data_IF_056486587899
#
_entry.id   IF_056486587899
#
_cell.length_a   1.000
_cell.length_b   1.000
_cell.length_c   1.000
_cell.angle_alpha   90.00
_cell.angle_beta   90.00
_cell.angle_gamma   90.00
#
_symmetry.space_group_name_H-M   'P 1'
#
loop_
_entity.id
_entity.type
_entity.pdbx_description
1 polymer ?
#
# COMPACT_ATOMS: atom_id res chain seq x y z
N UNK A 1 22.90 27.89 4.24
CA UNK A 1 23.67 27.94 2.41
C UNK A 1 25.47 27.68 4.00
N UNK A 2 25.88 26.67 3.05
CA UNK A 2 27.31 26.32 3.33
C UNK A 2 28.73 27.60 2.45
N UNK A 3 29.80 27.59 3.30
CA UNK A 3 30.63 28.09 2.63
C UNK A 3 31.05 27.24 1.28
N UNK A 4 30.76 26.37 1.07
CA UNK A 4 31.54 25.46 -0.05
C UNK A 4 30.31 25.37 -1.20
N UNK A 5 29.37 26.00 -1.05
CA UNK A 5 28.33 26.33 -1.89
C UNK A 5 27.10 25.85 -1.78
N UNK A 6 26.99 24.94 -0.62
CA UNK A 6 25.85 23.57 -0.50
C UNK A 6 24.96 24.21 0.38
N UNK A 7 23.77 24.00 -0.08
CA UNK A 7 22.40 24.51 0.14
C UNK A 7 21.46 23.50 0.80
N UNK A 8 20.22 23.50 1.62
CA UNK A 8 19.66 22.71 1.91
C UNK A 8 18.48 23.44 2.79
N UNK A 9 17.14 23.38 1.88
CA UNK A 9 15.71 23.77 3.36
C UNK A 9 15.27 22.92 3.42
N UNK A 10 14.55 22.72 4.47
CA UNK A 10 13.03 22.25 5.02
C UNK A 10 11.82 22.47 5.49
N UNK A 11 11.12 21.99 5.33
CA UNK A 11 9.99 21.96 5.35
C UNK A 11 9.04 21.13 6.64
N UNK A 12 8.36 21.87 7.69
CA UNK A 12 7.64 20.97 8.75
C UNK A 12 6.27 21.69 8.79
N UNK A 13 5.31 20.51 8.77
CA UNK A 13 4.02 21.68 8.89
C UNK A 13 3.21 20.38 9.99
N UNK A 14 2.61 20.81 11.16
CA UNK A 14 1.64 19.57 11.60
C UNK A 14 0.32 20.33 11.97
N UNK A 15 -0.21 19.37 10.73
CA UNK A 15 -2.08 20.03 11.20
C UNK A 15 -2.88 18.99 12.09
N UNK A 16 -4.00 19.60 12.74
CA UNK A 16 -5.04 19.05 13.27
C UNK A 16 -6.43 19.83 12.85
N UNK A 17 -6.90 18.77 12.40
CA UNK A 17 -8.40 19.09 12.38
C UNK A 17 -8.79 18.68 13.79
N UNK A 18 -9.41 18.94 15.03
CA UNK A 18 -10.29 18.34 15.86
C UNK A 18 -11.56 17.54 15.37
N UNK A 19 -11.32 16.15 16.36
CA UNK A 19 -12.46 15.29 15.75
C UNK A 19 -12.61 14.44 14.22
N UNK A 20 -11.18 15.08 13.52
CA UNK A 20 -11.48 14.86 11.86
C UNK A 20 -10.27 14.17 11.64
N UNK A 21 -9.39 14.46 11.78
CA UNK A 21 -7.45 14.26 11.47
C UNK A 21 -6.28 15.21 12.01
N UNK A 22 -5.60 14.33 11.93
CA UNK A 22 -4.25 14.87 12.32
C UNK A 22 -3.00 14.25 11.71
N UNK A 23 -2.10 15.29 10.95
CA UNK A 23 -0.90 14.73 10.52
C UNK A 23 0.32 15.68 10.71
N UNK A 24 1.63 15.40 10.31
CA UNK A 24 2.53 15.69 10.14
C UNK A 24 3.27 15.76 8.76
N UNK A 25 3.69 16.48 7.86
CA UNK A 25 4.53 16.87 7.38
C UNK A 25 5.53 17.49 7.16
N UNK A 26 7.34 16.60 7.05
CA UNK A 26 8.48 17.02 6.68
C UNK A 26 8.92 16.75 5.50
N UNK A 27 9.47 17.78 4.86
CA UNK A 27 10.16 17.78 3.56
C UNK A 27 11.53 18.03 3.99
N UNK A 28 12.71 17.90 3.20
CA UNK A 28 13.70 18.10 3.28
C UNK A 28 14.19 17.83 1.68
N UNK A 29 15.28 18.91 1.58
CA UNK A 29 16.17 18.87 0.32
C UNK A 29 17.67 19.40 0.80
N UNK A 30 18.87 18.23 0.11
CA UNK A 30 20.16 19.47 0.31
C UNK A 30 20.57 18.98 -1.07
N UNK A 31 21.31 20.08 -1.24
CA UNK A 31 22.74 19.74 -2.42
C UNK A 31 23.77 20.25 -2.00
N UNK A 32 24.39 19.06 -1.84
CA UNK A 32 26.06 18.69 -1.30
C UNK A 32 26.70 19.12 -2.69
N UNK A 33 27.66 20.04 -2.46
CA UNK A 33 28.71 20.15 -3.13
C UNK A 33 30.39 19.28 -1.91
N UNK A 34 30.62 18.51 -2.54
CA UNK A 34 32.03 18.04 -2.05
C UNK A 34 33.35 18.64 -2.66
N UNK A 35 33.95 19.21 -2.18
CA UNK A 35 35.18 19.98 -2.58
C UNK A 35 35.15 21.27 -3.44
N UNK A 36 36.19 21.50 -4.02
CA UNK A 36 35.92 22.93 -5.06
C UNK A 36 36.39 22.23 -6.44
N UNK A 37 35.27 23.43 -7.30
CA UNK A 37 35.33 23.36 -8.62
C UNK A 37 37.27 23.17 -9.25
N UNK A 38 37.31 22.29 -9.71
CA UNK A 38 39.14 21.91 -10.47
C UNK A 38 39.87 20.96 -9.68
N UNK A 39 39.42 20.53 -8.53
CA UNK A 39 39.80 19.35 -8.18
C UNK A 39 39.38 18.06 -8.07
N UNK A 40 40.08 16.62 -8.52
CA UNK A 40 39.67 15.50 -8.98
C UNK A 40 38.74 14.94 -7.80
N UNK A 41 38.22 15.03 -6.50
CA UNK A 41 37.27 14.82 -5.35
C UNK A 41 35.86 15.81 -5.68
N UNK A 42 35.86 16.56 -6.41
CA UNK A 42 34.74 17.17 -6.55
C UNK A 42 33.28 16.58 -7.03
N UNK A 43 32.54 16.39 -6.27
CA UNK A 43 31.16 16.07 -6.37
C UNK A 43 30.22 16.91 -6.21
N UNK A 44 28.99 16.88 -7.09
CA UNK A 44 27.76 17.12 -6.17
C UNK A 44 26.88 16.83 -6.70
N UNK A 45 26.34 16.40 -5.08
CA UNK A 45 24.67 15.18 -5.00
C UNK A 45 23.70 15.95 -4.35
N UNK A 46 22.42 15.39 -5.07
CA UNK A 46 21.22 16.28 -4.25
C UNK A 46 20.77 14.61 -3.81
N UNK A 47 20.29 15.22 -2.39
CA UNK A 47 19.66 14.48 -1.47
C UNK A 47 18.13 15.27 -0.82
N UNK A 48 16.94 14.03 -1.11
CA UNK A 48 15.54 14.64 -0.31
C UNK A 48 15.41 13.58 0.58
N UNK A 49 14.65 13.97 1.57
CA UNK A 49 13.77 13.40 2.25
C UNK A 49 12.15 13.81 2.51
N UNK A 50 11.33 12.33 2.29
CA UNK A 50 9.59 13.39 2.89
C UNK A 50 9.42 12.12 3.76
N UNK A 51 8.85 12.66 4.87
CA UNK A 51 7.87 12.11 5.60
C UNK A 51 6.42 12.69 5.48
N UNK A 52 5.89 12.10 5.72
CA UNK A 52 4.10 12.32 5.79
C UNK A 52 3.33 11.42 6.97
N UNK A 53 2.99 12.03 7.74
CA UNK A 53 2.05 10.89 9.03
C UNK A 53 0.65 11.72 8.42
N UNK A 54 -0.47 10.78 8.26
CA UNK A 54 -1.54 11.06 8.54
C UNK A 54 -2.79 10.00 9.04
N UNK A 55 -4.00 10.22 10.15
CA UNK A 55 -4.42 9.69 10.75
C UNK A 55 -5.82 10.13 10.84
N UNK A 56 -6.79 9.85 10.38
CA UNK A 56 -8.23 9.95 10.28
C UNK A 56 -8.72 9.47 11.70
N UNK A 57 -9.50 10.67 12.40
CA UNK A 57 -10.16 9.79 13.18
C UNK A 57 -10.98 9.68 12.76
N UNK A 58 -11.70 8.25 14.12
CA UNK A 58 -12.42 7.56 13.83
C UNK A 58 -14.19 8.11 14.43
N UNK A 59 -14.28 8.98 14.62
CA UNK A 59 -15.26 9.91 15.26
C UNK A 59 -15.55 10.67 13.97
N UNK A 60 -14.56 10.91 12.80
CA UNK A 60 -15.20 11.51 11.50
C UNK A 60 -16.21 11.14 10.77
N UNK A 61 -15.70 9.91 10.39
CA UNK A 61 -16.59 8.93 9.87
C UNK A 61 -16.60 7.52 10.03
N UNK A 62 -17.14 6.82 10.93
CA UNK A 62 -17.08 5.33 11.37
C UNK A 62 -16.87 4.48 9.98
N UNK A 63 -17.51 4.87 8.61
CA UNK A 63 -17.47 3.99 7.57
C UNK A 63 -16.08 4.13 6.98
N UNK A 64 -15.96 5.27 6.79
CA UNK A 64 -14.41 4.76 5.95
C UNK A 64 -13.01 5.57 6.99
N UNK A 65 -11.76 5.45 6.33
CA UNK A 65 -10.41 5.53 7.35
C UNK A 65 -9.78 5.60 5.97
N UNK A 66 -8.71 7.01 6.46
CA UNK A 66 -7.82 6.86 5.38
C UNK A 66 -6.53 7.24 6.94
N UNK A 67 -5.30 6.52 6.02
CA UNK A 67 -4.38 6.65 7.16
C UNK A 67 -2.85 6.84 5.99
N UNK A 68 -2.16 7.34 6.21
CA UNK A 68 -0.75 7.75 5.49
C UNK A 68 0.64 7.22 6.81
N UNK A 69 1.34 6.68 6.36
CA UNK A 69 3.00 6.97 6.81
C UNK A 69 3.97 6.63 6.10
N UNK A 70 3.92 7.83 6.09
CA UNK A 70 4.94 7.92 3.88
C UNK A 70 6.42 8.58 4.74
N UNK A 71 7.61 7.34 4.22
CA UNK A 71 8.82 7.98 4.64
C UNK A 71 9.62 7.25 3.37
N UNK A 72 10.27 8.23 2.36
CA UNK A 72 10.26 8.34 1.07
C UNK A 72 11.55 9.09 1.30
N UNK A 73 12.80 8.78 0.25
CA UNK A 73 13.86 9.44 0.24
C UNK A 73 15.01 9.16 -0.53
N UNK A 74 15.94 9.31 -0.97
CA UNK A 74 17.50 9.34 -1.92
C UNK A 74 17.90 8.13 -0.77
N UNK A 75 18.78 7.24 -1.37
CA UNK A 75 19.26 5.85 -1.41
C UNK A 75 20.42 6.49 0.10
N UNK A 76 20.70 7.68 -0.35
CA UNK A 76 22.42 8.23 0.26
C UNK A 76 22.09 9.18 0.92
N UNK A 77 20.63 9.34 1.81
CA UNK A 77 20.37 10.57 2.68
C UNK A 77 20.56 10.45 3.79
N UNK A 78 20.33 9.28 4.24
CA UNK A 78 21.07 9.36 5.72
C UNK A 78 22.54 8.69 6.12
N UNK A 79 23.19 8.92 5.19
CA UNK A 79 24.49 8.62 4.87
C UNK A 79 25.32 10.06 4.55
N UNK A 80 24.54 10.70 4.30
CA UNK A 80 25.45 12.07 3.47
C UNK A 80 24.60 13.34 4.05
N UNK A 81 23.32 13.03 4.72
CA UNK A 81 22.85 14.66 5.06
C UNK A 81 24.12 15.27 6.16
N UNK A 82 23.98 16.24 6.34
CA UNK A 82 24.62 17.22 7.34
C UNK A 82 24.02 17.25 8.64
N UNK A 83 22.95 17.31 8.37
CA UNK A 83 21.59 17.72 9.21
C UNK A 83 21.41 16.44 10.70
N UNK A 84 21.25 14.85 9.91
CA UNK A 84 20.97 13.59 10.31
C UNK A 84 22.39 12.78 10.42
N UNK A 85 23.36 13.15 10.41
CA UNK A 85 25.08 12.43 11.30
C UNK A 85 24.54 11.82 12.31
N UNK A 86 23.35 11.54 12.99
CA UNK A 86 23.84 9.97 14.11
C UNK A 86 24.03 8.42 13.69
N UNK A 87 24.28 7.98 14.63
CA UNK A 87 25.04 6.46 14.25
C UNK A 87 23.55 5.77 14.53
N UNK A 88 22.71 6.15 14.83
CA UNK A 88 21.13 5.07 14.15
C UNK A 88 20.64 5.41 12.95
N UNK A 89 20.63 7.10 12.80
CA UNK A 89 20.29 6.83 11.56
C UNK A 89 21.18 6.52 10.19
N UNK A 90 22.79 6.84 10.29
CA UNK A 90 23.94 6.23 9.32
C UNK A 90 23.14 4.76 9.18
N UNK A 91 22.76 3.77 10.13
CA UNK A 91 22.73 2.44 10.18
C UNK A 91 21.06 2.21 9.64
N UNK A 92 20.41 3.16 9.30
CA UNK A 92 19.06 3.14 8.89
C UNK A 92 19.32 2.32 7.22
N UNK A 93 19.02 0.92 7.10
CA UNK A 93 19.59 0.63 5.47
C UNK A 93 17.78 0.40 4.96
N UNK A 94 16.67 0.96 5.62
CA UNK A 94 15.24 0.81 4.70
C UNK A 94 14.62 1.79 5.39
N UNK A 95 13.62 2.56 4.43
CA UNK A 95 12.69 3.08 4.15
C UNK A 95 11.16 2.27 3.52
N UNK A 96 10.30 3.08 4.30
CA UNK A 96 9.15 2.16 4.09
C UNK A 96 8.01 3.29 3.98
N UNK A 97 6.94 3.22 3.54
CA UNK A 97 5.93 3.92 3.35
C UNK A 97 4.83 2.82 3.41
N UNK A 98 3.41 3.33 3.55
CA UNK A 98 2.21 2.64 3.67
C UNK A 98 1.14 3.86 3.51
N UNK A 99 0.37 3.95 2.46
CA UNK A 99 -1.47 4.67 2.36
C UNK A 99 -2.17 3.70 2.64
N UNK A 100 -3.00 4.13 2.72
CA UNK A 100 -4.22 3.03 3.25
C UNK A 100 -5.33 3.69 3.21
N UNK A 101 -7.05 3.41 2.69
CA UNK A 101 -7.99 4.00 2.64
C UNK A 101 -9.40 2.39 2.45
N UNK A 102 -9.98 2.89 3.56
CA UNK A 102 -10.95 1.60 3.41
C UNK A 102 -12.49 2.43 3.76
N UNK A 103 -13.47 1.86 3.31
CA UNK A 103 -14.72 2.15 3.07
C UNK A 103 -15.37 1.06 2.99
N UNK A 104 -16.38 0.70 4.13
CA UNK A 104 -17.54 0.22 4.21
C UNK A 104 -18.64 0.74 3.96
N UNK A 105 -19.58 0.50 3.05
CA UNK A 105 -21.50 0.65 2.63
C UNK A 105 -21.41 -0.79 3.42
N UNK A 106 -22.73 0.09 4.36
CA UNK A 106 -23.87 -0.31 5.12
C UNK A 106 -24.81 -0.99 4.22
N UNK A 107 -25.30 -2.35 4.02
CA UNK A 107 -26.27 -2.26 3.31
C UNK A 107 -26.47 -3.88 3.61
N UNK A 108 -27.19 -4.50 2.61
CA UNK A 108 -27.45 -6.21 2.88
C UNK A 108 -27.72 -6.49 1.25
N UNK A 109 -26.22 -6.67 0.61
CA UNK A 109 -25.52 -6.99 1.19
C UNK A 109 -24.06 -6.09 1.66
N UNK A 110 -23.73 -6.06 2.78
CA UNK A 110 -22.95 -5.36 3.02
C UNK A 110 -21.29 -5.50 2.37
N UNK A 111 -20.84 -4.21 1.50
CA UNK A 111 -19.56 -4.58 0.71
C UNK A 111 -18.26 -3.53 1.63
N UNK A 112 -17.33 -4.19 1.70
CA UNK A 112 -15.95 -3.71 1.95
C UNK A 112 -15.22 -3.58 1.01
N UNK A 113 -14.69 -2.24 0.68
CA UNK A 113 -13.63 -1.48 0.07
C UNK A 113 -12.31 -1.43 0.51
N UNK A 114 -11.29 -1.56 0.22
CA UNK A 114 -9.92 -0.79 0.07
C UNK A 114 -8.78 -0.85 -0.69
N UNK A 115 -8.23 0.49 -0.47
CA UNK A 115 -7.32 0.84 -1.62
C UNK A 115 -5.81 1.11 -0.50
N UNK A 116 -5.11 0.44 -1.28
CA UNK A 116 -3.53 0.52 -0.38
C UNK A 116 -2.51 0.85 -1.72
N UNK A 117 -1.34 1.71 -0.66
CA UNK A 117 -0.27 2.01 -1.39
C UNK A 117 0.95 1.32 -0.43
N UNK A 118 1.65 0.55 -0.98
CA UNK A 118 2.78 -0.12 -0.01
C UNK A 118 4.31 0.45 -1.43
N UNK A 119 5.41 1.14 -0.54
CA UNK A 119 6.79 1.09 -0.73
C UNK A 119 7.96 1.03 0.20
N UNK A 120 8.92 0.00 -0.09
CA UNK A 120 9.95 -0.74 0.65
C UNK A 120 10.78 0.09 -0.27
N UNK A 121 12.17 1.15 0.44
CA UNK A 121 13.39 0.53 -0.14
C UNK A 121 14.34 0.42 0.40
N UNK A 122 16.12 -0.37 -0.22
CA UNK A 122 17.03 -0.85 0.62
C UNK A 122 17.51 0.33 -0.03
N UNK A 123 18.22 0.87 1.56
CA UNK A 123 18.50 2.30 0.78
C UNK A 123 20.79 1.55 0.47
N UNK A 124 21.44 0.23 0.91
CA UNK A 124 22.11 -0.02 0.40
C UNK A 124 21.90 -0.78 -0.75
N UNK A 125 21.62 -1.70 -1.40
CA UNK A 125 21.87 -2.14 -2.62
C UNK A 125 20.43 -1.28 -3.15
N UNK A 126 20.00 -0.22 -3.07
CA UNK A 126 19.34 0.56 -4.05
C UNK A 126 18.14 0.55 -4.64
N UNK A 127 17.33 -0.57 -3.82
CA UNK A 127 16.48 -1.52 -4.55
C UNK A 127 14.96 -1.11 -3.81
N UNK A 128 14.09 -0.53 -4.79
CA UNK A 128 12.49 -0.21 -4.52
C UNK A 128 11.81 -1.13 -4.62
N UNK A 129 10.94 -1.17 -4.09
CA UNK A 129 9.87 -2.48 -4.22
C UNK A 129 8.34 -1.54 -3.62
N UNK A 130 7.76 -2.06 -4.92
CA UNK A 130 6.12 -0.92 -4.51
C UNK A 130 5.06 -1.72 -5.10
N UNK A 131 3.95 -1.72 -4.58
CA UNK A 131 2.84 -1.83 -4.66
C UNK A 131 1.73 -0.91 -4.84
N UNK A 132 1.12 -0.41 -5.92
CA UNK A 132 1.06 0.85 -6.51
C UNK A 132 -0.20 0.39 -7.47
N UNK A 133 -1.88 0.86 -7.40
CA UNK A 133 -2.34 0.16 -6.31
C UNK A 133 -2.70 -1.27 -5.73
N UNK A 134 -3.31 -1.43 -4.43
CA UNK A 134 -3.55 -2.84 -3.98
C UNK A 134 -5.09 -2.06 -3.75
N UNK A 135 -5.71 -3.10 -4.65
CA UNK A 135 -6.96 -2.41 -4.44
C UNK A 135 -7.82 -4.50 -4.02
N UNK A 136 -8.83 -3.99 -2.53
CA UNK A 136 -9.84 -5.22 -2.57
C UNK A 136 -10.69 -4.23 -2.22
N UNK A 137 -12.11 -5.52 -2.79
CA UNK A 137 -13.67 -5.45 -2.38
C UNK A 137 -14.08 -7.03 -2.28
N UNK A 138 -14.97 -6.79 -1.02
CA UNK A 138 -15.42 -7.78 -0.48
C UNK A 138 -17.17 -7.32 -1.06
N UNK A 139 -18.03 -8.76 -1.04
CA UNK A 139 -19.29 -8.52 -0.73
C UNK A 139 -19.91 -9.42 0.19
N UNK A 140 -20.41 -9.24 1.38
CA UNK A 140 -20.67 -9.98 2.69
C UNK A 140 -21.65 -11.77 1.81
N UNK A 141 -21.84 -12.13 2.46
CA UNK A 141 -22.84 -13.31 2.30
C UNK A 141 -24.45 -12.80 1.53
N UNK A 142 -24.37 -13.70 0.98
CA UNK A 142 -25.81 -13.23 0.29
C UNK A 142 -26.03 -14.71 0.05
N UNK A 143 -27.36 -14.63 0.48
CA UNK A 143 -28.57 -15.71 0.79
C UNK A 143 -29.77 -15.88 -0.36
N UNK A 144 -29.48 -16.09 -1.84
CA UNK A 144 -30.20 -16.05 -2.87
C UNK A 144 -32.45 -16.30 -2.56
N UNK A 145 -31.86 -17.82 -1.68
CA UNK A 145 -32.87 -18.26 -1.50
C UNK A 145 -33.76 -18.25 -0.11
N UNK A 146 -33.55 -17.36 0.50
CA UNK A 146 -33.61 -16.78 2.00
C UNK A 146 -35.03 -16.74 1.58
N UNK A 147 -36.22 -17.20 2.68
CA UNK A 147 -37.51 -16.87 2.52
C UNK A 147 -37.50 -15.27 3.10
N UNK A 148 -38.47 -14.28 2.74
CA UNK A 148 -38.77 -13.30 2.97
C UNK A 148 -39.30 -13.24 4.26
N UNK A 149 -39.78 -13.65 5.15
CA UNK A 149 -40.34 -13.98 6.64
C UNK A 149 -40.39 -15.64 6.79
N UNK A 150 -39.69 -15.89 8.12
CA UNK A 150 -39.51 -17.38 8.63
C UNK A 150 -38.29 -17.21 8.56
N UNK A 151 -37.60 -18.60 9.32
CA UNK A 151 -36.43 -19.04 9.61
C UNK A 151 -35.70 -19.82 8.45
N UNK A 152 -34.68 -20.02 7.75
CA UNK A 152 -33.64 -20.66 6.76
C UNK A 152 -34.06 -21.79 7.68
N UNK A 153 -34.74 -22.74 6.41
CA UNK A 153 -34.96 -24.13 6.37
C UNK A 153 -34.82 -25.02 5.31
N UNK A 154 -33.35 -26.28 5.81
CA UNK A 154 -33.17 -27.22 4.49
C UNK A 154 -31.34 -26.91 3.93
N UNK A 155 -31.07 -27.33 3.07
CA UNK A 155 -30.20 -27.11 2.26
C UNK A 155 -30.20 -25.88 1.22
N UNK A 156 -31.28 -25.58 0.54
CA UNK A 156 -31.22 -24.50 -0.24
C UNK A 156 -31.46 -23.28 -0.06
N UNK A 157 -32.28 -23.39 1.21
CA UNK A 157 -32.39 -21.80 1.94
C UNK A 157 -31.08 -21.20 2.51
N UNK A 158 -30.35 -22.29 3.05
CA UNK A 158 -28.87 -22.08 3.41
C UNK A 158 -27.60 -21.98 2.40
N UNK A 159 -27.83 -21.98 1.22
CA UNK A 159 -27.08 -21.66 -0.22
C UNK A 159 -26.22 -20.09 0.55
N UNK A 160 -25.11 -20.24 0.60
CA UNK A 160 -25.20 -18.76 0.36
C UNK A 160 -23.45 -18.55 -0.05
N UNK A 161 -23.42 -17.39 -0.41
CA UNK A 161 -21.92 -17.07 -1.76
C UNK A 161 -21.07 -15.72 -1.41
N UNK A 162 -19.77 -15.55 -1.27
CA UNK A 162 -19.74 -14.54 -1.25
C UNK A 162 -18.63 -14.00 -2.64
N UNK A 163 -18.48 -12.85 -2.70
CA UNK A 163 -17.71 -12.36 -3.88
C UNK A 163 -16.30 -10.83 -3.31
N UNK A 164 -15.38 -11.80 -3.05
CA UNK A 164 -14.04 -11.19 -2.92
C UNK A 164 -13.19 -11.40 -4.43
N UNK A 165 -13.03 -9.38 -4.24
CA UNK A 165 -12.17 -9.49 -5.57
C UNK A 165 -10.70 -8.45 -5.26
N UNK A 166 -9.80 -9.05 -5.20
CA UNK A 166 -8.02 -8.62 -5.18
C UNK A 166 -7.03 -8.22 -6.72
N UNK A 167 -6.67 -6.48 -6.38
CA UNK A 167 -6.08 -6.40 -7.32
C UNK A 167 -4.78 -5.98 -6.79
N UNK A 168 -4.08 -5.95 -7.64
CA UNK A 168 -2.75 -5.53 -7.44
C UNK A 168 -1.52 -5.09 -8.19
N UNK A 169 -0.77 -3.59 -8.50
CA UNK A 169 0.36 -3.59 -9.29
C UNK A 169 1.70 -3.61 -8.53
N UNK A 170 2.68 -4.33 -9.18
CA UNK A 170 3.85 -4.63 -8.23
C UNK A 170 4.89 -3.89 -9.56
N UNK A 171 5.52 -3.28 -8.78
CA UNK A 171 6.79 -2.09 -9.40
C UNK A 171 8.04 -2.84 -8.48
N UNK A 172 9.12 -3.19 -9.25
CA UNK A 172 10.84 -3.70 -8.83
C UNK A 172 11.66 -2.56 -9.27
N UNK A 173 11.92 -1.53 -8.68
CA UNK A 173 13.05 -0.80 -9.32
C UNK A 173 13.91 -0.64 -9.01
N UNK A 174 14.86 0.73 -9.12
CA UNK A 174 15.93 1.48 -8.31
C UNK A 174 15.78 2.56 -8.07
N UNK A 175 16.73 3.04 -7.29
CA UNK A 175 16.78 4.44 -6.88
C UNK A 175 17.05 5.44 -8.52
N UNK A 176 17.76 5.04 -9.14
CA UNK A 176 17.85 5.50 -10.39
C UNK A 176 16.93 6.21 -11.54
N UNK A 177 16.28 5.23 -11.32
CA UNK A 177 14.65 4.88 -12.26
C UNK A 177 13.35 5.12 -11.17
N UNK A 178 13.89 5.59 -10.21
CA UNK A 178 12.54 6.03 -9.57
C UNK A 178 11.84 7.39 -10.05
N UNK A 179 10.25 7.12 -10.09
CA UNK A 179 9.39 7.57 -10.98
C UNK A 179 9.89 8.11 -12.23
N UNK A 180 10.60 7.84 -13.07
CA UNK A 180 11.06 7.22 -14.92
C UNK A 180 9.68 6.43 -15.46
N UNK A 181 9.24 6.67 -16.08
CA UNK A 181 8.95 6.09 -17.37
C UNK A 181 8.76 4.15 -17.10
N UNK A 182 10.09 3.98 -17.51
CA UNK A 182 10.80 2.57 -17.07
C UNK A 182 10.35 2.06 -15.85
N UNK A 183 10.31 2.46 -14.86
CA UNK A 183 9.64 2.23 -13.88
C UNK A 183 8.36 1.44 -14.16
N UNK A 184 7.52 2.66 -14.46
CA UNK A 184 6.14 2.15 -14.90
C UNK A 184 5.84 0.96 -15.76
N UNK A 185 6.52 0.89 -16.76
CA UNK A 185 7.02 -0.04 -17.85
C UNK A 185 7.04 -1.79 -17.58
N UNK A 186 7.82 -1.44 -16.37
CA UNK A 186 8.30 -2.92 -15.50
C UNK A 186 7.10 -3.14 -14.83
N UNK A 187 5.91 -2.72 -14.65
CA UNK A 187 5.16 -2.91 -13.70
C UNK A 187 4.04 -4.55 -13.79
N UNK A 188 4.21 -4.93 -13.10
CA UNK A 188 3.06 -6.13 -12.91
C UNK A 188 1.89 -6.55 -12.27
N UNK A 189 0.79 -6.26 -12.99
CA UNK A 189 -0.74 -5.97 -12.57
C UNK A 189 -1.38 -6.92 -12.53
N UNK A 190 -2.58 -7.52 -12.27
CA UNK A 190 -3.24 -8.42 -11.93
C UNK A 190 -4.43 -8.37 -11.29
N UNK A 191 -5.21 -8.92 -11.55
CA UNK A 191 -7.03 -9.47 -10.75
C UNK A 191 -6.88 -10.89 -10.35
N UNK A 192 -7.84 -11.29 -8.79
CA UNK A 192 -8.35 -12.24 -8.68
C UNK A 192 -9.07 -11.95 -7.94
N UNK A 193 -10.41 -13.05 -8.57
CA UNK A 193 -11.83 -13.21 -7.92
C UNK A 193 -12.04 -14.75 -7.35
N UNK A 194 -12.64 -14.35 -6.49
CA UNK A 194 -13.00 -15.30 -5.95
C UNK A 194 -14.37 -15.42 -5.16
N UNK A 195 -15.08 -16.39 -5.57
CA UNK A 195 -16.56 -16.82 -5.07
C UNK A 195 -16.89 -18.30 -4.26
N UNK A 196 -16.35 -17.80 -2.99
CA UNK A 196 -17.28 -19.02 -1.73
C UNK A 196 -18.40 -19.45 -1.39
N UNK A 197 -18.85 -20.25 -1.85
CA UNK A 197 -20.05 -20.87 -1.69
C UNK A 197 -20.12 -22.07 -0.66
N UNK A 198 -21.34 -21.46 0.14
CA UNK A 198 -21.21 -22.58 1.24
C UNK A 198 -23.07 -22.85 1.37
N UNK A 199 -22.79 -24.03 1.94
CA UNK A 199 -24.30 -24.57 2.57
C UNK A 199 -24.13 -25.11 4.15
N UNK A 200 -24.81 -24.85 4.71
CA UNK A 200 -24.80 -25.89 5.93
C UNK A 200 -27.05 -26.55 6.36
N UNK A 201 -26.54 -27.58 6.12
CA UNK A 201 -27.91 -28.24 7.16
C UNK A 201 -27.99 -29.73 7.79
N UNK A 202 -28.66 -29.71 8.04
CA UNK A 202 -29.14 -30.71 9.68
C UNK A 202 -30.00 -31.18 9.21
N UNK A 203 -29.47 -32.80 8.83
CA UNK A 203 -29.98 -34.30 8.62
C UNK A 203 -30.28 -34.99 10.34
N UNK A 204 -31.64 -35.35 9.86
CA UNK A 204 -31.98 -36.42 11.19
C UNK A 204 -32.15 -35.38 12.66
N UNK A 205 -32.16 -34.27 12.27
CA UNK A 205 -31.72 -33.68 14.01
C UNK A 205 -30.31 -33.61 14.53
N UNK A 206 -29.89 -34.39 14.31
CA UNK A 206 -28.42 -34.64 15.35
C UNK A 206 -26.76 -34.80 14.31
N UNK A 207 -26.95 -34.67 13.03
CA UNK A 207 -25.99 -34.84 11.92
C UNK A 207 -25.54 -33.27 11.65
N UNK A 208 -24.84 -32.44 11.71
CA UNK A 208 -24.76 -31.47 11.09
C UNK A 208 -23.52 -31.82 9.78
N UNK A 209 -24.11 -31.48 8.86
CA UNK A 209 -23.63 -31.19 7.05
C UNK A 209 -23.13 -30.18 6.64
N UNK A 210 -21.56 -29.30 6.49
CA UNK A 210 -21.32 -28.39 6.19
C UNK A 210 -20.31 -28.95 4.74
N UNK A 211 -21.53 -28.40 3.60
CA UNK A 211 -20.36 -28.25 2.19
C UNK A 211 -19.94 -27.18 1.87
N UNK A 212 -18.83 -26.67 0.69
CA UNK A 212 -18.31 -25.62 0.63
C UNK A 212 -17.83 -25.73 -0.78
N UNK A 213 -18.00 -25.02 -1.74
CA UNK A 213 -16.85 -24.55 -3.35
C UNK A 213 -16.62 -23.51 -3.49
N UNK A 214 -14.99 -23.31 -3.66
CA UNK A 214 -14.61 -21.86 -4.29
C UNK A 214 -14.54 -22.07 -5.90
N UNK A 215 -15.12 -20.77 -6.24
CA UNK A 215 -14.73 -20.48 -7.97
C UNK A 215 -13.19 -20.06 -7.51
N UNK A 216 -12.40 -20.11 -7.98
CA UNK A 216 -11.18 -18.65 -8.32
C UNK A 216 -11.21 -18.60 -9.63
N UNK A 217 -10.86 -17.21 -9.74
CA UNK A 217 -10.08 -16.93 -11.13
C UNK A 217 -9.25 -15.75 -11.11
N UNK A 218 -7.95 -15.96 -12.10
CA UNK A 218 -6.80 -15.01 -12.01
C UNK A 218 -6.54 -13.77 -12.97
N UNK A 219 -6.43 -13.18 -13.16
CA UNK A 219 -6.05 -12.03 -14.69
C UNK A 219 -5.11 -11.54 -14.05
N UNK A 220 -4.02 -12.07 -15.57
CA UNK A 220 -2.54 -11.59 -15.54
C UNK A 220 -2.53 -10.75 -16.83
N UNK A 221 -2.07 -9.40 -16.57
CA UNK A 221 -2.00 -8.37 -17.73
C UNK A 221 -0.56 -8.50 -18.62
N UNK A 222 0.70 -9.04 -17.61
CA UNK A 222 1.43 -9.30 -18.62
C UNK A 222 2.15 -10.22 -18.37
N UNK A 223 1.88 -11.26 -19.40
CA UNK A 223 3.24 -13.03 -19.44
C UNK A 223 4.41 -12.16 -19.77
N UNK A 224 5.49 -13.61 -19.37
CA UNK A 224 6.75 -13.80 -19.52
C UNK A 224 6.75 -14.47 -20.74
N UNK A 225 7.41 -14.15 -22.08
CA UNK A 225 7.57 -15.52 -23.25
C UNK A 225 9.25 -15.86 -22.38
N UNK A 226 9.35 -17.03 -22.54
CA UNK A 226 11.05 -17.69 -22.56
C UNK A 226 11.00 -18.40 -23.68
N UNK A 227 12.02 -17.57 -24.39
CA UNK A 227 12.73 -18.20 -25.47
C UNK A 227 14.05 -19.12 -24.87
N UNK A 228 14.00 -20.16 -25.20
CA UNK A 228 15.10 -20.90 -24.72
C UNK A 228 16.22 -21.05 -26.12
N UNK A 229 17.01 -20.06 -25.79
CA UNK A 229 18.40 -19.89 -27.06
C UNK A 229 18.96 -21.60 -27.01
#
# INVERSE_FOLDING_TARGET
YYTNGSYGFRVENTYLYRYRFRGNLSFRYENLIQSERGFPDYSKSSIYNLRWSHSQDTKSNPNSRFSASVNLGSSKYYQQSINQMNAANFLNNSLSSSVSYSKTFPGEPQVNMSLSATHSQNTNTQTINMTLPTFQASVSRIYPFEPKVGTKKGIIQNINFQYNVRGENRILTTDSLFFKKEMFETAKSGFQHSIPISTNFKLLKYLSFSTSANFQETWVFKTINKEYN
#
